data_IF_071661419723
#
_entry.id   IF_071661419723
#
_cell.length_a   1.000
_cell.length_b   1.000
_cell.length_c   1.000
_cell.angle_alpha   90.00
_cell.angle_beta   90.00
_cell.angle_gamma   90.00
#
_symmetry.space_group_name_H-M   'P 1'
#
loop_
_entity.id
_entity.type
_entity.pdbx_description
1 polymer ?
#
# COMPACT_ATOMS: atom_id res chain seq x y z
N UNK A 1 28.45 9.90 -13.13
CA UNK A 1 28.66 8.44 -12.53
C UNK A 1 28.22 7.29 -12.91
N UNK A 2 28.15 6.63 -13.08
CA UNK A 2 27.74 5.36 -13.71
C UNK A 2 27.41 4.30 -12.42
N UNK A 3 26.06 4.50 -11.79
CA UNK A 3 25.83 3.37 -10.38
C UNK A 3 25.31 2.16 -11.24
N UNK A 4 26.60 1.16 -10.85
CA UNK A 4 26.23 -0.24 -11.34
C UNK A 4 25.04 -0.91 -10.55
N UNK A 5 23.96 -0.86 -10.94
CA UNK A 5 22.59 -1.73 -10.53
C UNK A 5 22.96 -2.51 -9.37
N UNK A 6 22.38 -2.49 -8.06
CA UNK A 6 22.64 -3.64 -6.86
C UNK A 6 22.07 -4.62 -7.73
N UNK A 7 22.85 -5.85 -7.51
CA UNK A 7 22.30 -7.74 -8.07
C UNK A 7 22.36 -8.20 -6.63
N UNK A 8 21.35 -8.84 -6.41
CA UNK A 8 21.21 -9.78 -5.13
C UNK A 8 20.45 -11.10 -6.14
N UNK A 9 21.40 -12.62 -5.70
CA UNK A 9 20.71 -13.86 -5.69
C UNK A 9 19.61 -14.51 -4.98
N UNK A 10 18.76 -14.85 -5.14
CA UNK A 10 17.67 -15.54 -3.98
C UNK A 10 17.97 -16.18 -2.83
N UNK A 11 19.09 -17.13 -4.22
CA UNK A 11 19.46 -18.27 -2.66
C UNK A 11 20.20 -17.69 -1.70
N UNK A 12 20.87 -16.79 -1.84
CA UNK A 12 21.91 -15.89 -0.88
C UNK A 12 20.86 -15.43 0.15
N UNK A 13 19.57 -14.94 -0.63
CA UNK A 13 18.95 -14.35 0.61
C UNK A 13 18.70 -15.38 1.66
N UNK A 14 17.57 -16.57 0.98
CA UNK A 14 17.51 -17.35 2.39
C UNK A 14 18.44 -17.62 3.02
N UNK A 15 17.44 -17.42 4.22
CA UNK A 15 18.58 -17.62 5.60
C UNK A 15 19.17 -16.35 6.49
N UNK A 16 19.23 -15.19 5.58
CA UNK A 16 19.78 -13.79 6.14
C UNK A 16 19.17 -13.27 7.25
N UNK A 17 20.04 -12.86 8.13
CA UNK A 17 19.00 -12.12 9.24
C UNK A 17 17.77 -10.69 8.88
N UNK A 18 17.17 -10.60 9.32
CA UNK A 18 16.54 -9.29 9.26
C UNK A 18 16.42 -8.43 9.84
N UNK A 19 16.76 -7.43 10.21
CA UNK A 19 16.57 -6.49 11.43
C UNK A 19 15.79 -4.95 11.23
N UNK A 20 15.28 -4.51 12.15
CA UNK A 20 14.71 -3.19 12.11
C UNK A 20 15.23 -2.17 12.14
N UNK A 21 14.78 -1.26 12.25
CA UNK A 21 15.39 0.03 12.34
C UNK A 21 16.26 0.37 13.81
N UNK A 22 15.35 -0.22 14.82
CA UNK A 22 16.81 -0.27 16.16
C UNK A 22 18.07 -1.19 16.15
N UNK A 23 17.57 -1.70 14.85
CA UNK A 23 19.00 -3.02 15.27
C UNK A 23 18.14 -4.09 15.62
N UNK A 24 17.04 -4.48 16.12
CA UNK A 24 16.40 -6.17 16.52
C UNK A 24 16.37 -6.83 15.55
N UNK A 25 16.83 -7.97 15.69
CA UNK A 25 17.00 -9.15 14.92
C UNK A 25 14.87 -9.32 14.82
N UNK A 26 14.45 -9.55 13.69
CA UNK A 26 12.80 -9.73 13.61
C UNK A 26 13.00 -11.18 13.09
N UNK A 27 13.69 -11.61 12.56
CA UNK A 27 13.59 -13.08 11.77
C UNK A 27 14.79 -13.68 10.90
N UNK A 28 14.73 -14.27 10.22
CA UNK A 28 15.14 -14.76 8.62
C UNK A 28 14.23 -14.76 7.73
N UNK A 29 15.38 -14.41 6.29
CA UNK A 29 14.49 -14.41 5.16
C UNK A 29 14.43 -15.78 5.11
N UNK A 30 12.83 -16.26 4.49
CA UNK A 30 13.13 -17.95 3.62
C UNK A 30 12.77 -17.89 2.32
N UNK A 31 12.04 -16.47 1.96
CA UNK A 31 12.02 -16.86 0.01
C UNK A 31 11.58 -15.69 -0.25
N UNK A 32 11.63 -15.28 -1.36
CA UNK A 32 11.41 -14.14 -2.12
C UNK A 32 9.94 -14.44 -3.23
N UNK A 33 9.06 -13.08 -2.78
CA UNK A 33 7.76 -13.22 -3.21
C UNK A 33 8.24 -12.06 -4.23
N UNK A 34 7.66 -12.88 -6.35
CA UNK A 34 7.20 -12.47 -7.19
C UNK A 34 6.24 -12.31 -7.63
N UNK A 35 5.35 -11.38 -8.33
CA UNK A 35 4.44 -11.49 -9.25
C UNK A 35 4.83 -11.21 -10.53
N UNK A 36 4.18 -12.58 -11.41
CA UNK A 36 4.66 -12.96 -12.48
C UNK A 36 3.24 -12.24 -13.64
N UNK A 37 4.16 -11.66 -14.59
CA UNK A 37 3.60 -10.51 -15.76
C UNK A 37 2.81 -11.41 -17.10
N UNK A 38 2.09 -11.57 -17.58
CA UNK A 38 1.79 -12.27 -18.74
C UNK A 38 2.74 -11.34 -20.25
N UNK A 39 2.71 -10.49 -20.06
CA UNK A 39 3.88 -9.89 -20.74
C UNK A 39 5.47 -9.76 -20.28
N UNK A 40 6.19 -9.39 -22.19
CA UNK A 40 7.73 -10.14 -21.43
C UNK A 40 8.16 -9.48 -20.64
N UNK A 41 7.84 -9.01 -19.99
CA UNK A 41 8.84 -8.18 -18.63
C UNK A 41 9.22 -8.81 -17.43
N UNK A 42 10.09 -7.96 -17.51
CA UNK A 42 10.66 -8.83 -15.93
C UNK A 42 9.78 -8.96 -14.83
N UNK A 43 9.77 -10.02 -13.97
CA UNK A 43 8.36 -10.36 -12.97
C UNK A 43 8.92 -9.18 -11.84
N UNK A 44 8.03 -8.31 -11.10
CA UNK A 44 8.41 -7.32 -9.92
C UNK A 44 8.48 -8.06 -8.59
N UNK A 45 9.73 -8.29 -7.69
CA UNK A 45 9.55 -8.53 -6.16
C UNK A 45 8.83 -8.03 -5.58
N UNK A 46 7.72 -8.64 -4.70
CA UNK A 46 6.63 -7.53 -4.24
C UNK A 46 7.40 -7.90 -2.78
N UNK A 47 8.02 -8.93 -2.43
CA UNK A 47 8.20 -8.78 -0.74
C UNK A 47 9.23 -9.97 -0.33
N UNK A 48 9.28 -9.88 0.43
CA UNK A 48 9.65 -11.25 1.15
C UNK A 48 9.60 -12.18 2.61
N UNK A 49 9.44 -13.29 2.80
CA UNK A 49 8.68 -14.34 3.23
C UNK A 49 9.88 -14.39 4.05
N UNK A 50 9.12 -13.54 5.63
CA UNK A 50 10.31 -13.65 6.97
C UNK A 50 9.97 -14.87 7.77
N UNK A 51 11.26 -15.63 8.16
CA UNK A 51 10.66 -16.61 9.69
C UNK A 51 10.71 -15.71 10.75
N UNK A 52 9.85 -15.69 11.46
CA UNK A 52 10.23 -14.80 12.97
C UNK A 52 10.11 -15.98 14.25
N UNK A 53 10.21 -15.48 15.23
CA UNK A 53 10.11 -16.66 16.33
C UNK A 53 8.78 -17.63 16.81
N UNK A 54 9.65 -18.71 16.89
CA UNK A 54 8.23 -19.57 16.62
C UNK A 54 8.11 -20.47 14.88
N UNK A 55 8.98 -20.01 14.23
CA UNK A 55 8.60 -20.45 12.83
C UNK A 55 7.34 -19.91 11.83
N UNK A 56 7.01 -18.60 12.47
CA UNK A 56 6.11 -18.52 12.04
C UNK A 56 6.53 -17.19 11.23
N UNK A 57 5.95 -17.55 9.82
CA UNK A 57 6.62 -16.73 8.17
C UNK A 57 5.44 -15.63 8.45
N UNK A 58 6.04 -14.58 7.86
CA UNK A 58 5.49 -13.04 8.17
C UNK A 58 5.49 -12.61 6.45
N UNK A 59 5.46 -11.88 5.77
CA UNK A 59 5.50 -10.86 4.77
C UNK A 59 5.88 -9.69 5.00
N UNK A 60 7.32 -9.29 4.24
CA UNK A 60 7.82 -7.88 4.28
C UNK A 60 7.94 -7.44 2.87
N UNK A 61 7.01 -6.49 2.82
CA UNK A 61 6.81 -5.56 1.55
C UNK A 61 8.52 -5.10 0.89
N UNK A 62 8.32 -5.03 -0.14
CA UNK A 62 10.05 -4.45 -0.86
C UNK A 62 9.89 -3.19 -0.51
N UNK A 63 8.94 -2.45 -0.50
CA UNK A 63 9.14 -1.00 0.33
C UNK A 63 9.38 -0.80 1.70
N UNK A 64 9.27 -2.13 2.46
CA UNK A 64 9.79 -1.73 3.66
C UNK A 64 11.31 -2.20 3.55
N UNK A 65 12.15 -2.56 2.71
CA UNK A 65 13.38 -3.15 2.75
C UNK A 65 14.21 -1.79 2.21
N UNK A 66 15.07 -1.28 3.03
CA UNK A 66 15.94 0.05 2.69
C UNK A 66 17.24 -0.34 2.07
N UNK A 67 17.41 -1.83 2.45
CA UNK A 67 19.37 -1.84 2.18
C UNK A 67 19.21 -3.93 2.57
N UNK A 68 19.65 -4.42 1.53
CA UNK A 68 20.22 -5.57 1.07
C UNK A 68 21.69 -5.50 1.03
N UNK A 69 22.49 -6.17 2.23
CA UNK A 69 23.98 -6.21 2.28
C UNK A 69 23.91 -7.95 2.16
N UNK A 70 25.40 -8.21 1.95
CA UNK A 70 25.86 -9.61 1.58
C UNK A 70 25.48 -10.54 3.32
N UNK A 71 25.37 -9.97 4.24
CA UNK A 71 25.28 -10.34 5.62
C UNK A 71 23.49 -10.47 6.14
N UNK A 72 22.77 -9.16 5.35
CA UNK A 72 21.92 -8.77 6.13
C UNK A 72 21.12 -8.14 5.66
N UNK A 73 19.50 -8.03 5.91
CA UNK A 73 18.53 -7.43 5.37
C UNK A 73 17.88 -6.25 6.76
N UNK A 74 17.71 -5.55 5.87
CA UNK A 74 17.36 -4.12 6.87
C UNK A 74 16.09 -3.29 6.22
N UNK A 75 15.00 -3.55 7.39
CA UNK A 75 13.71 -2.93 7.21
C UNK A 75 13.88 -1.87 7.50
N UNK A 76 12.98 -0.89 6.75
CA UNK A 76 11.44 0.73 7.84
C UNK A 76 10.48 -0.34 8.44
N UNK A 77 10.12 0.52 9.92
CA UNK A 77 9.15 0.71 10.30
C UNK A 77 8.63 -0.70 11.16
N UNK A 78 7.28 -0.86 11.42
CA UNK A 78 7.56 -2.13 12.17
C UNK A 78 6.76 -2.76 11.13
N UNK A 79 7.09 -4.49 10.93
CA UNK A 79 6.76 -4.98 10.11
C UNK A 79 5.14 -5.86 10.62
N UNK A 80 4.47 -6.50 9.50
CA UNK A 80 3.24 -6.74 10.05
C UNK A 80 3.61 -8.21 10.78
N UNK A 81 3.15 -8.46 11.64
CA UNK A 81 2.96 -10.03 12.31
C UNK A 81 2.27 -11.01 12.12
N UNK A 82 1.53 -10.44 10.80
CA UNK A 82 0.35 -11.52 10.26
C UNK A 82 1.15 -13.36 9.85
N UNK A 83 0.47 -13.81 9.90
CA UNK A 83 1.24 -14.92 9.30
C UNK A 83 1.30 -15.00 7.65
N UNK A 84 2.04 -15.20 6.75
CA UNK A 84 2.03 -14.91 5.41
C UNK A 84 1.32 -15.78 4.86
N UNK A 85 0.35 -16.11 3.64
CA UNK A 85 -0.69 -16.51 2.87
C UNK A 85 -0.09 -16.48 1.56
N UNK A 86 0.22 -17.23 0.72
CA UNK A 86 0.74 -17.18 -0.39
C UNK A 86 -0.47 -16.66 -1.08
N UNK A 87 -0.44 -15.40 -2.06
CA UNK A 87 -1.69 -15.43 -3.40
C UNK A 87 -1.63 -16.47 -4.28
N UNK A 88 -2.83 -16.54 -5.31
CA UNK A 88 -2.36 -17.30 -6.68
C UNK A 88 -1.50 -16.63 -7.78
N UNK A 89 -1.44 -15.06 -7.65
CA UNK A 89 -0.42 -14.60 -8.85
C UNK A 89 0.97 -14.15 -8.11
N UNK A 90 1.36 -14.99 -6.80
CA UNK A 90 2.36 -15.19 -6.01
C UNK A 90 3.26 -15.93 -6.48
N UNK A 91 4.67 -16.12 -6.91
CA UNK A 91 5.65 -17.08 -6.84
C UNK A 91 6.46 -16.93 -5.64
N UNK A 92 6.91 -17.37 -5.02
CA UNK A 92 7.85 -17.94 -4.43
C UNK A 92 9.28 -18.54 -5.18
N UNK A 93 10.23 -17.61 -5.37
CA UNK A 93 11.58 -17.89 -5.97
C UNK A 93 12.12 -19.32 -5.41
N UNK A 94 12.25 -19.11 -4.34
CA UNK A 94 13.15 -20.57 -3.51
C UNK A 94 12.29 -21.74 -3.34
N UNK A 95 11.09 -21.56 -3.27
CA UNK A 95 10.32 -22.89 -3.18
C UNK A 95 9.71 -23.36 -4.72
N UNK A 96 9.62 -22.37 -5.48
CA UNK A 96 8.96 -22.24 -6.87
C UNK A 96 9.38 -22.45 -8.09
N UNK A 97 10.40 -21.85 -7.88
CA UNK A 97 11.23 -21.78 -9.57
C UNK A 97 12.54 -22.32 -9.51
N UNK A 98 13.50 -22.50 -8.60
CA UNK A 98 14.24 -23.47 -8.13
C UNK A 98 14.48 -24.82 -8.40
N UNK A 99 15.05 -25.62 -8.96
CA UNK A 99 15.25 -26.92 -9.37
C UNK A 99 14.42 -27.07 -10.47
N UNK A 100 13.87 -26.00 -10.96
CA UNK A 100 12.99 -26.08 -12.40
C UNK A 100 13.58 -26.47 -13.00
N UNK A 101 13.33 -27.37 -14.39
CA UNK A 101 13.77 -27.58 -16.03
C UNK A 101 13.17 -26.71 -16.61
N UNK A 102 14.21 -25.86 -17.35
CA UNK A 102 14.09 -24.40 -18.41
C UNK A 102 14.75 -24.75 -19.43
N UNK A 103 14.03 -23.94 -20.54
CA UNK A 103 14.90 -23.85 -21.66
C UNK A 103 15.14 -22.34 -22.28
N UNK A 104 16.36 -22.29 -22.61
CA UNK A 104 17.10 -20.77 -22.98
C UNK A 104 16.57 -20.91 -24.80
N UNK A 105 16.02 -20.09 -24.53
CA UNK A 105 14.96 -19.72 -26.04
C UNK A 105 16.11 -19.31 -27.34
N UNK A 106 17.15 -18.45 -26.96
CA UNK A 106 18.36 -18.47 -27.81
C UNK A 106 19.26 -19.21 -28.14
N UNK A 107 19.54 -20.09 -27.44
CA UNK A 107 20.48 -20.86 -27.80
C UNK A 107 19.98 -22.73 -27.98
N UNK A 108 18.80 -22.76 -26.66
CA UNK A 108 18.15 -24.28 -26.63
C UNK A 108 18.36 -25.25 -26.03
N UNK A 109 19.72 -24.55 -24.74
CA UNK A 109 20.30 -25.40 -23.73
C UNK A 109 19.09 -25.23 -22.84
N UNK A 110 18.79 -26.62 -22.46
CA UNK A 110 17.80 -27.07 -21.45
C UNK A 110 19.18 -27.23 -19.79
N UNK A 111 18.06 -27.25 -18.53
CA UNK A 111 18.91 -26.62 -17.75
C UNK A 111 18.13 -27.03 -16.61
N UNK A 112 18.78 -26.64 -15.46
CA UNK A 112 18.11 -26.39 -14.15
C UNK A 112 18.44 -25.48 -13.19
N UNK A 113 17.37 -24.59 -12.96
CA UNK A 113 17.63 -23.31 -12.30
C UNK A 113 18.14 -23.60 -11.13
N UNK A 114 19.50 -23.08 -10.56
CA UNK A 114 19.71 -23.09 -9.59
C UNK A 114 19.54 -21.80 -8.89
N UNK A 115 19.41 -20.69 -9.25
CA UNK A 115 19.45 -19.37 -8.52
C UNK A 115 19.08 -18.63 -9.72
N UNK A 116 18.24 -17.42 -9.03
CA UNK A 116 17.67 -16.32 -9.70
C UNK A 116 18.29 -15.01 -9.28
N UNK A 117 18.56 -13.76 -10.10
CA UNK A 117 19.09 -12.62 -9.70
C UNK A 117 18.21 -11.58 -9.70
N UNK A 118 17.39 -11.33 -8.78
CA UNK A 118 17.40 -9.83 -9.02
C UNK A 118 17.75 -8.30 -8.82
N UNK A 119 16.82 -7.30 -9.59
CA UNK A 119 18.08 -6.08 -9.80
C UNK A 119 16.98 -5.06 -8.91
N UNK A 120 17.76 -3.72 -8.46
CA UNK A 120 17.23 -2.55 -8.51
C UNK A 120 16.42 -2.19 -9.45
N UNK A 121 15.57 -1.60 -10.03
CA UNK A 121 15.17 -0.52 -10.88
C UNK A 121 15.82 0.93 -11.01
N UNK A 122 15.63 1.92 -12.23
CA UNK A 122 15.55 3.40 -11.28
C UNK A 122 14.86 3.92 -10.86
N UNK A 123 13.71 3.40 -10.70
CA UNK A 123 12.62 3.92 -9.86
C UNK A 123 12.41 3.24 -8.59
N UNK A 124 13.24 2.65 -8.22
CA UNK A 124 13.77 1.63 -7.18
C UNK A 124 13.00 0.49 -6.90
N UNK A 125 12.09 0.00 -7.91
CA UNK A 125 11.61 -1.58 -8.16
C UNK A 125 12.65 -2.56 -7.78
N UNK A 126 11.99 -3.38 -7.60
CA UNK A 126 12.93 -4.89 -7.88
C UNK A 126 12.03 -5.88 -8.76
N UNK A 127 13.20 -5.99 -9.31
CA UNK A 127 12.82 -6.79 -10.74
C UNK A 127 14.02 -8.57 -10.87
N UNK A 128 13.34 -9.52 -11.19
CA UNK A 128 14.19 -10.67 -11.75
C UNK A 128 14.76 -10.40 -13.24
N UNK A 129 16.29 -9.91 -12.71
CA UNK A 129 16.77 -9.91 -13.87
C UNK A 129 17.28 -10.96 -14.85
N UNK A 130 18.12 -11.97 -13.93
CA UNK A 130 18.65 -12.66 -14.81
C UNK A 130 18.34 -14.60 -13.84
N UNK A 131 18.43 -15.38 -14.82
CA UNK A 131 18.34 -16.88 -14.54
C UNK A 131 19.56 -17.53 -14.60
N UNK A 132 20.47 -18.56 -13.13
CA UNK A 132 21.43 -18.99 -13.36
C UNK A 132 20.84 -20.51 -13.27
N UNK A 133 21.66 -21.47 -14.97
CA UNK A 133 21.08 -22.54 -15.11
C UNK A 133 22.29 -23.17 -14.55
N UNK A 134 21.70 -24.48 -14.36
CA UNK A 134 22.84 -25.64 -14.39
C UNK A 134 22.62 -26.86 -15.62
N UNK A 135 23.17 -27.03 -16.76
CA UNK A 135 23.31 -27.99 -17.67
C UNK A 135 23.56 -29.29 -17.38
N UNK A 136 22.01 -30.16 -17.46
CA UNK A 136 22.55 -31.85 -17.00
C UNK A 136 23.55 -32.15 -18.00
N UNK A 137 24.63 -33.04 -16.64
CA UNK A 137 25.66 -33.60 -17.31
C UNK A 137 25.18 -34.84 -18.45
N UNK A 138 25.57 -34.24 -19.80
CA UNK A 138 25.49 -35.69 -20.65
C UNK A 138 27.30 -35.89 -20.76
N UNK A 139 26.70 -37.06 -19.62
CA UNK A 139 28.17 -38.11 -19.99
C UNK A 139 28.61 -38.27 -18.44
N UNK A 140 29.71 -39.17 -18.41
CA UNK A 140 29.81 -39.74 -17.26
C UNK A 140 31.26 -38.57 -16.55
N UNK A 141 31.80 -37.81 -17.04
CA UNK A 141 33.23 -36.95 -16.57
C UNK A 141 32.82 -35.74 -17.60
N UNK A 142 31.98 -35.04 -17.25
CA UNK A 142 32.02 -33.29 -17.68
C UNK A 142 31.42 -32.75 -16.60
N UNK A 143 32.43 -31.67 -15.80
CA UNK A 143 31.41 -30.70 -14.77
C UNK A 143 30.21 -29.97 -15.37
N UNK A 144 29.53 -30.43 -14.57
CA UNK A 144 27.84 -29.19 -15.01
C UNK A 144 28.50 -27.86 -15.32
N UNK A 145 28.02 -27.75 -16.68
CA UNK A 145 28.13 -25.81 -16.79
C UNK A 145 27.41 -24.90 -16.05
N UNK A 146 27.48 -23.81 -15.61
CA UNK A 146 26.62 -23.03 -15.43
C UNK A 146 26.54 -21.80 -16.51
N UNK A 147 25.62 -21.79 -16.80
CA UNK A 147 25.04 -20.55 -17.44
C UNK A 147 23.92 -19.56 -16.41
N UNK A 148 24.33 -18.43 -16.94
CA UNK A 148 23.61 -17.28 -16.45
C UNK A 148 23.04 -16.31 -17.65
N UNK A 149 21.58 -16.41 -17.87
CA UNK A 149 21.18 -15.95 -19.11
C UNK A 149 19.84 -14.82 -17.88
N UNK A 150 19.83 -13.90 -19.74
CA UNK A 150 18.99 -12.37 -19.27
C UNK A 150 17.49 -13.64 -18.82
N UNK A 151 16.62 -13.08 -18.03
CA UNK A 151 15.18 -13.82 -17.38
C UNK A 151 14.15 -13.74 -18.70
N UNK A 152 14.09 -12.70 -19.82
CA UNK A 152 13.26 -12.65 -21.07
C UNK A 152 13.40 -13.59 -22.20
N UNK A 153 14.79 -14.51 -22.14
CA UNK A 153 15.41 -15.90 -23.11
C UNK A 153 15.06 -17.19 -21.91
N UNK A 154 14.30 -16.87 -21.15
CA UNK A 154 14.34 -18.33 -20.43
C UNK A 154 12.81 -18.66 -21.02
N UNK A 155 12.49 -19.92 -21.01
CA UNK A 155 11.07 -20.44 -21.04
C UNK A 155 11.04 -21.82 -20.35
N UNK A 156 9.85 -22.08 -19.66
CA UNK A 156 9.62 -22.97 -18.68
C UNK A 156 8.99 -22.44 -17.34
N UNK A 157 9.23 -21.63 -17.13
CA UNK A 157 9.14 -20.78 -15.45
C UNK A 157 7.82 -20.72 -15.18
N UNK A 158 7.32 -20.98 -16.67
CA UNK A 158 5.59 -20.27 -16.25
C UNK A 158 4.54 -21.65 -16.36
N UNK A 159 4.02 -22.00 -15.43
CA UNK A 159 3.18 -23.58 -15.32
C UNK A 159 1.58 -22.80 -14.52
N UNK A 160 0.90 -22.56 -14.78
CA UNK A 160 -0.37 -22.56 -14.88
C UNK A 160 -1.13 -22.27 -15.80
N UNK A 161 -2.13 -22.37 -16.92
CA UNK A 161 -3.01 -22.13 -17.91
C UNK A 161 -4.34 -21.92 -17.37
N UNK A 162 -4.54 -21.56 -16.45
CA UNK A 162 -6.28 -21.55 -15.98
C UNK A 162 -6.51 -20.24 -15.47
N UNK A 163 -5.59 -19.62 -15.51
CA UNK A 163 -5.65 -17.92 -14.80
C UNK A 163 -5.36 -16.68 -15.86
N UNK A 164 -4.76 -17.12 -17.07
CA UNK A 164 -3.36 -16.20 -18.12
C UNK A 164 -4.62 -15.19 -18.06
N UNK A 165 -5.85 -15.03 -18.46
CA UNK A 165 -6.61 -14.10 -18.92
C UNK A 165 -6.60 -12.37 -17.44
N UNK A 166 -6.57 -13.44 -16.12
CA UNK A 166 -7.25 -12.58 -14.73
C UNK A 166 -5.81 -11.89 -14.67
N UNK A 167 -4.56 -12.75 -14.86
CA UNK A 167 -3.61 -11.87 -14.24
C UNK A 167 -2.87 -10.76 -15.05
N UNK A 168 -2.98 -11.24 -17.07
CA UNK A 168 -2.63 -10.00 -18.05
C UNK A 168 -3.87 -8.52 -17.52
N UNK A 169 -4.79 -8.58 -16.69
CA UNK A 169 -5.43 -7.75 -16.84
C UNK A 169 -5.17 -6.85 -15.36
N UNK A 170 -4.83 -8.06 -14.36
CA UNK A 170 -4.16 -7.21 -13.11
C UNK A 170 -2.89 -6.64 -13.42
N UNK A 171 -2.31 -7.19 -14.36
CA UNK A 171 -0.55 -6.36 -14.84
C UNK A 171 -1.05 -5.38 -15.16
N UNK A 172 -2.62 -4.83 -16.15
CA UNK A 172 -2.45 -3.87 -17.13
C UNK A 172 -2.98 -3.03 -15.52
N UNK A 173 -3.97 -3.34 -14.82
CA UNK A 173 -4.18 -2.49 -13.77
C UNK A 173 -3.34 -2.05 -12.62
N UNK A 174 -2.38 -2.40 -12.76
CA UNK A 174 -1.31 -2.04 -11.16
C UNK A 174 -0.34 -0.36 -11.90
N UNK A 175 -0.83 -0.05 -13.04
CA UNK A 175 0.02 1.35 -13.71
C UNK A 175 -1.27 2.16 -14.15
N UNK A 176 -2.43 1.77 -13.79
CA UNK A 176 -3.83 2.83 -13.41
C UNK A 176 -3.85 3.46 -12.27
N UNK A 177 -4.17 4.62 -12.53
CA UNK A 177 -4.94 5.17 -11.07
C UNK A 177 -6.26 4.62 -10.50
N UNK A 178 -5.96 4.45 -8.95
CA UNK A 178 -7.52 3.72 -8.34
C UNK A 178 -8.55 3.79 -9.01
N UNK A 179 -9.22 5.52 -9.19
CA UNK A 179 -10.22 5.79 -9.65
C UNK A 179 -10.22 4.80 -11.49
N UNK A 180 -9.44 5.02 -12.27
CA UNK A 180 -9.27 4.27 -14.20
C UNK A 180 -9.00 2.87 -13.39
N UNK A 181 -8.76 1.95 -12.20
CA UNK A 181 -8.91 0.98 -12.06
C UNK A 181 -10.45 0.47 -11.56
N UNK A 182 -10.87 1.08 -10.65
CA UNK A 182 -12.39 0.95 -10.08
C UNK A 182 -13.18 0.81 -11.40
N UNK A 183 -13.17 1.75 -12.44
CA UNK A 183 -14.03 1.95 -13.42
C UNK A 183 -13.63 0.71 -14.43
N UNK A 184 -12.68 -0.13 -14.41
CA UNK A 184 -12.54 -1.37 -15.02
C UNK A 184 -12.97 -2.26 -14.80
N UNK A 185 -12.78 -2.21 -12.88
CA UNK A 185 -13.26 -3.55 -12.56
C UNK A 185 -14.51 -3.40 -12.20
N UNK A 186 -15.46 -2.22 -12.32
CA UNK A 186 -16.98 -1.79 -12.27
C UNK A 186 -17.69 -2.57 -13.29
N UNK A 187 -17.01 -2.74 -14.45
CA UNK A 187 -17.26 -2.73 -15.93
C UNK A 187 -17.32 -4.40 -16.17
N UNK A 188 -16.55 -5.09 -15.32
CA UNK A 188 -16.21 -6.60 -15.48
C UNK A 188 -17.53 -7.58 -14.75
N UNK A 189 -17.84 -8.12 -15.69
CA UNK A 189 -18.84 -9.53 -15.33
C UNK A 189 -18.29 -10.14 -13.55
N UNK A 190 -19.55 -10.39 -13.23
CA UNK A 190 -19.22 -10.88 -11.32
C UNK A 190 -17.96 -11.96 -11.49
N UNK A 191 -18.24 -12.79 -12.17
CA UNK A 191 -17.19 -14.14 -12.41
C UNK A 191 -15.36 -13.85 -12.53
N UNK A 192 -15.72 -12.89 -13.47
CA UNK A 192 -14.21 -12.57 -13.98
C UNK A 192 -13.75 -11.03 -12.90
N UNK A 193 -14.61 -10.26 -12.28
CA UNK A 193 -14.60 -9.27 -11.19
C UNK A 193 -13.48 -10.15 -9.98
N UNK A 194 -14.67 -11.14 -9.52
CA UNK A 194 -13.95 -12.35 -8.42
C UNK A 194 -12.64 -12.54 -8.57
N UNK A 195 -12.23 -13.22 -10.40
CA UNK A 195 -10.96 -13.46 -10.01
C UNK A 195 -9.96 -12.70 -10.12
N UNK A 196 -10.30 -11.30 -10.90
CA UNK A 196 -9.09 -10.16 -10.39
C UNK A 196 -9.00 -9.87 -9.11
N UNK A 197 -9.81 -9.47 -8.71
CA UNK A 197 -10.05 -9.34 -6.53
C UNK A 197 -9.20 -10.20 -6.16
N UNK A 198 -9.41 -11.54 -6.17
CA UNK A 198 -8.72 -12.75 -5.89
C UNK A 198 -6.87 -12.43 -5.73
N UNK A 199 -6.85 -11.97 -7.10
CA UNK A 199 -5.26 -11.97 -7.52
C UNK A 199 -4.26 -10.46 -7.36
N UNK A 200 -5.52 -9.51 -7.10
CA UNK A 200 -4.76 -8.55 -6.51
C UNK A 200 -4.14 -8.61 -5.16
N UNK A 201 -2.67 -7.26 -4.70
CA UNK A 201 -2.48 -7.25 -3.71
C UNK A 201 -4.04 -6.08 -2.57
N UNK A 202 -3.57 -6.50 -1.44
CA UNK A 202 -4.75 -6.33 -0.13
C UNK A 202 -4.52 -4.29 -0.57
N UNK A 203 -3.50 -3.80 -0.31
CA UNK A 203 -3.09 -2.68 -0.58
C UNK A 203 -3.89 -1.78 -1.92
N UNK A 204 -3.34 -2.42 -2.64
CA UNK A 204 -3.56 -2.24 -4.17
C UNK A 204 -5.64 -2.18 -4.40
N UNK A 205 -6.00 -3.30 -3.57
CA UNK A 205 -7.31 -3.71 -4.05
C UNK A 205 -8.39 -2.54 -2.61
N UNK A 206 -7.41 -1.98 -1.56
CA UNK A 206 -8.16 -0.55 -0.96
C UNK A 206 -8.49 0.23 -1.47
N UNK A 207 -7.43 0.46 -1.94
CA UNK A 207 -7.30 2.20 -2.81
C UNK A 207 -8.22 1.97 -4.35
N UNK A 208 -8.73 0.64 -4.63
CA UNK A 208 -9.58 0.64 -5.78
C UNK A 208 -11.20 0.44 -5.33
N UNK A 209 -11.09 0.01 -4.17
CA UNK A 209 -11.99 -0.17 -3.26
C UNK A 209 -12.97 1.29 -3.06
N UNK A 210 -12.05 1.39 -2.69
CA UNK A 210 -12.35 3.34 -2.42
C UNK A 210 -12.96 4.32 -3.28
N UNK A 211 -12.71 3.71 -4.36
CA UNK A 211 -13.01 4.50 -5.59
C UNK A 211 -14.50 3.79 -6.55
N UNK A 212 -14.37 2.55 -5.47
CA UNK A 212 -15.51 1.78 -6.30
C UNK A 212 -17.15 2.45 -6.12
N UNK A 213 -18.07 2.39 -6.46
CA UNK A 213 -19.40 2.17 -6.21
C UNK A 213 -19.91 1.26 -4.72
N UNK A 214 -20.59 2.14 -4.08
CA UNK A 214 -20.65 1.09 -2.57
C UNK A 214 -21.48 0.02 -2.96
N UNK A 215 -22.63 -0.27 -4.19
CA UNK A 215 -23.03 -1.91 -4.02
C UNK A 215 -21.96 -2.62 -4.66
N UNK A 216 -20.54 -2.24 -5.08
CA UNK A 216 -19.87 -2.99 -5.71
C UNK A 216 -18.71 -3.29 -4.32
N UNK A 217 -18.56 -2.84 -3.38
CA UNK A 217 -17.66 -2.67 -2.40
C UNK A 217 -18.24 -3.65 -1.47
N UNK A 218 -19.49 -3.98 -0.70
CA UNK A 218 -20.17 -4.79 0.03
C UNK A 218 -19.98 -5.62 -1.06
N UNK A 219 -20.54 -5.97 -2.02
CA UNK A 219 -20.42 -7.11 -2.85
C UNK A 219 -19.18 -7.87 -3.27
N UNK A 220 -17.82 -7.41 -3.26
CA UNK A 220 -16.36 -7.39 -3.06
C UNK A 220 -16.48 -8.46 -2.06
N UNK A 221 -16.64 -7.36 -0.69
CA UNK A 221 -15.96 -7.45 0.80
C UNK A 221 -16.39 -8.83 1.26
N UNK A 222 -18.21 -8.95 1.10
CA UNK A 222 -18.90 -10.38 1.42
C UNK A 222 -18.28 -11.61 0.37
N UNK A 223 -17.83 -11.55 -0.30
CA UNK A 223 -17.28 -12.94 -1.47
C UNK A 223 -16.00 -12.72 -0.99
N UNK A 224 -14.84 -12.15 -0.23
CA UNK A 224 -13.83 -12.34 -0.02
C UNK A 224 -13.78 -13.21 1.64
N UNK A 225 -12.48 -13.82 2.11
CA UNK A 225 -12.59 -14.82 3.07
C UNK A 225 -12.30 -13.46 4.41
N UNK A 226 -13.27 -13.30 5.11
CA UNK A 226 -12.90 -12.34 6.77
C UNK A 226 -11.80 -11.77 6.92
N UNK A 227 -10.92 -12.72 7.12
CA UNK A 227 -9.33 -12.06 7.50
C UNK A 227 -9.27 -11.78 6.59
N UNK A 228 -8.99 -11.88 4.90
CA UNK A 228 -8.31 -10.84 3.94
C UNK A 228 -9.24 -9.36 3.92
N UNK A 229 -10.86 -9.68 3.93
CA UNK A 229 -11.54 -8.80 4.00
C UNK A 229 -11.21 -7.53 5.41
N UNK A 230 -10.75 -7.88 6.76
CA UNK A 230 -9.91 -7.37 7.52
C UNK A 230 -9.08 -6.75 7.22
N UNK A 231 -7.99 -7.28 6.74
CA UNK A 231 -6.79 -7.02 6.10
C UNK A 231 -7.08 -5.73 4.93
N UNK A 232 -8.24 -6.01 3.96
CA UNK A 232 -8.32 -4.83 3.44
C UNK A 232 -8.78 -3.09 4.17
N UNK A 233 -9.69 -3.81 4.88
CA UNK A 233 -10.23 -2.47 5.03
C UNK A 233 -9.15 -1.82 6.39
N UNK A 234 -8.43 -2.56 6.88
CA UNK A 234 -7.08 -1.93 7.33
C UNK A 234 -5.63 -0.98 6.28
N UNK A 235 -5.84 -1.77 5.37
CA UNK A 235 -4.99 -0.86 4.40
C UNK A 235 -5.72 0.39 3.56
N UNK A 236 -7.54 0.76 4.02
CA UNK A 236 -8.54 1.86 3.13
C UNK A 236 -7.80 2.50 4.56
N UNK A 237 -8.51 3.83 4.13
CA UNK A 237 -8.74 5.07 4.83
C UNK A 237 -9.93 4.82 6.01
N UNK A 238 -9.11 5.10 7.22
CA UNK A 238 -10.14 4.83 8.67
C UNK A 238 -11.59 5.20 8.24
N UNK A 239 -11.54 6.31 7.46
CA UNK A 239 -13.33 7.03 7.11
C UNK A 239 -13.92 6.26 5.87
N UNK A 240 -13.11 5.91 5.31
CA UNK A 240 -14.05 4.93 3.87
C UNK A 240 -14.13 3.56 4.55
N UNK A 241 -13.21 3.11 5.22
CA UNK A 241 -13.46 1.69 5.92
C UNK A 241 -14.31 1.87 7.26
N UNK A 242 -14.86 2.96 7.49
CA UNK A 242 -16.02 3.18 8.62
C UNK A 242 -17.33 3.22 8.26
N UNK A 243 -17.39 3.90 6.62
CA UNK A 243 -18.63 3.85 5.55
C UNK A 243 -19.08 2.80 5.10
N UNK A 244 -18.16 2.04 4.86
CA UNK A 244 -17.99 0.43 4.31
C UNK A 244 -18.62 -0.32 5.11
N UNK A 245 -18.03 -0.62 6.16
CA UNK A 245 -18.55 -1.30 7.51
C UNK A 245 -20.23 -0.97 8.07
N UNK A 246 -20.02 0.09 7.88
CA UNK A 246 -21.87 0.93 8.36
C UNK A 246 -22.22 -0.06 7.49
N UNK A 247 -22.01 0.17 6.23
CA UNK A 247 -23.50 -0.62 5.01
C UNK A 247 -23.25 -1.91 4.89
N UNK A 248 -22.56 -3.03 5.75
CA UNK A 248 -22.27 -4.18 6.00
C UNK A 248 -23.37 -4.79 6.87
N UNK A 249 -23.78 -5.91 7.24
CA UNK A 249 -24.51 -6.27 7.59
C UNK A 249 -23.86 -6.39 9.41
N UNK A 250 -24.93 -5.94 10.66
CA UNK A 250 -24.22 -5.78 11.49
C UNK A 250 -23.69 -7.66 12.14
N UNK A 251 -23.65 -8.54 11.66
CA UNK A 251 -22.77 -9.68 11.99
C UNK A 251 -21.51 -9.66 11.66
N UNK A 252 -21.59 -9.08 10.17
CA UNK A 252 -20.15 -8.94 9.34
C UNK A 252 -19.28 -7.92 9.58
N UNK A 253 -20.23 -7.05 10.35
CA UNK A 253 -18.83 -5.79 10.28
C UNK A 253 -18.51 -5.85 11.76
N UNK A 254 -19.48 -7.01 12.69
CA UNK A 254 -18.35 -6.99 13.87
C UNK A 254 -17.46 -8.01 13.72
N UNK A 255 -17.76 -8.81 12.96
CA UNK A 255 -16.70 -10.35 12.71
C UNK A 255 -15.16 -9.34 12.26
N UNK A 256 -15.86 -8.39 11.29
CA UNK A 256 -14.31 -7.68 10.69
C UNK A 256 -13.51 -6.70 11.78
N UNK A 257 -14.22 -6.10 12.48
CA UNK A 257 -13.80 -5.46 13.62
C UNK A 257 -13.34 -5.92 14.56
N UNK A 258 -13.74 -7.07 14.39
CA UNK A 258 -13.09 -8.13 15.81
C UNK A 258 -11.94 -8.92 14.85
N UNK A 259 -11.22 -8.91 13.15
CA UNK A 259 -9.97 -9.41 13.07
C UNK A 259 -9.31 -8.58 12.85
N UNK A 260 -9.55 -7.29 12.82
CA UNK A 260 -8.73 -5.85 12.43
C UNK A 260 -7.73 -5.85 13.33
N UNK A 261 -6.65 -5.44 13.15
CA UNK A 261 -6.16 -4.82 14.55
C UNK A 261 -6.28 -4.10 15.25
N UNK A 262 -5.79 -4.15 16.65
CA UNK A 262 -6.30 -3.16 17.44
C UNK A 262 -6.82 -2.09 17.83
N UNK A 263 -5.73 -1.13 17.08
CA UNK A 263 -5.34 0.20 16.40
C UNK A 263 -6.19 0.88 15.51
N UNK A 264 -6.06 0.08 14.57
CA UNK A 264 -6.95 0.24 13.30
C UNK A 264 -8.14 0.42 13.53
N UNK A 265 -8.78 -0.90 14.11
CA UNK A 265 -10.55 -1.35 14.54
C UNK A 265 -10.46 -0.11 15.51
N UNK A 266 -10.05 0.36 16.48
CA UNK A 266 -10.30 1.27 17.29
C UNK A 266 -10.69 2.87 16.77
N UNK A 267 -9.81 2.87 15.93
CA UNK A 267 -10.19 4.06 14.93
C UNK A 267 -11.24 4.07 14.28
N UNK A 268 -11.42 3.18 13.42
CA UNK A 268 -12.82 2.89 12.70
C UNK A 268 -14.33 3.03 13.53
N UNK A 269 -13.69 2.24 14.45
CA UNK A 269 -14.95 2.15 15.89
C UNK A 269 -15.25 3.93 16.11
N UNK A 270 -14.18 4.54 16.27
CA UNK A 270 -14.45 5.96 16.32
C UNK A 270 -14.79 7.03 15.57
N UNK A 271 -14.89 6.62 14.53
CA UNK A 271 -15.53 6.88 13.30
C UNK A 271 -16.77 6.86 13.20
N UNK A 272 -17.38 5.41 13.09
CA UNK A 272 -18.99 5.05 12.89
C UNK A 272 -19.68 5.68 14.27
N UNK A 273 -18.72 6.54 15.46
CA UNK A 273 -19.67 7.21 16.31
C UNK A 273 -20.56 8.35 15.81
N UNK A 274 -19.96 9.09 14.55
CA UNK A 274 -20.38 9.85 13.87
C UNK A 274 -21.89 9.61 12.96
N UNK A 275 -23.03 10.77 12.57
CA UNK A 275 -23.22 10.49 11.19
C UNK A 275 -22.57 10.84 10.31
N UNK A 276 -22.42 9.95 9.38
CA UNK A 276 -22.06 10.33 8.00
C UNK A 276 -21.99 11.43 6.94
N UNK A 277 -23.15 12.34 7.34
CA UNK A 277 -23.05 13.75 6.74
C UNK A 277 -22.85 14.19 7.67
N UNK A 278 -21.85 13.84 8.62
CA UNK A 278 -20.89 15.32 9.69
C UNK A 278 -19.40 15.14 9.38
N UNK A 279 -19.14 16.36 10.06
CA UNK A 279 -17.84 16.47 9.39
C UNK A 279 -16.83 15.56 10.57
N UNK A 280 -17.55 14.87 11.31
CA UNK A 280 -16.54 13.87 12.47
C UNK A 280 -16.82 12.40 11.33
N UNK A 281 -17.99 12.45 10.33
CA UNK A 281 -18.08 11.35 9.81
C UNK A 281 -17.14 11.09 8.73
N UNK A 282 -16.83 12.44 7.53
CA UNK A 282 -16.24 12.72 6.78
C UNK A 282 -14.84 13.09 6.94
N UNK A 283 -13.99 12.89 8.41
CA UNK A 283 -12.68 13.03 8.52
C UNK A 283 -11.90 12.19 8.76
N UNK A 284 -10.91 12.19 8.11
CA UNK A 284 -9.40 11.29 8.02
C UNK A 284 -8.92 11.56 9.21
N UNK A 285 -8.87 10.71 10.82
CA UNK A 285 -8.04 10.77 11.81
C UNK A 285 -6.89 10.66 11.64
N UNK A 286 -5.91 10.51 9.89
CA UNK A 286 -4.86 11.07 10.16
C UNK A 286 -3.87 11.80 9.14
N UNK A 287 -4.40 13.51 9.52
CA UNK A 287 -3.55 14.04 8.78
C UNK A 287 -2.23 14.58 9.16
N UNK A 288 -1.72 15.49 8.74
CA UNK A 288 -0.61 15.71 8.48
C UNK A 288 -0.10 16.48 10.04
N UNK A 289 0.18 15.43 10.98
CA UNK A 289 0.79 16.64 12.11
C UNK A 289 1.78 16.81 12.80
N UNK A 290 2.26 17.93 12.93
CA UNK A 290 3.70 17.88 13.72
C UNK A 290 3.52 18.33 15.19
N UNK A 291 4.54 18.98 15.93
CA UNK A 291 4.86 19.53 17.43
C UNK A 291 5.31 20.66 17.11
N UNK A 292 5.23 21.51 17.55
CA UNK A 292 5.48 22.92 17.69
C UNK A 292 6.66 23.53 17.33
N UNK A 293 7.68 22.86 17.75
CA UNK A 293 9.48 22.89 17.66
C UNK A 293 9.66 22.07 16.38
N UNK A 294 8.92 21.92 15.74
CA UNK A 294 9.19 20.98 14.64
C UNK A 294 9.96 22.10 13.49
N UNK A 295 10.80 21.76 12.81
CA UNK A 295 11.06 22.70 11.44
C UNK A 295 10.17 22.36 9.96
N UNK A 296 10.19 23.81 9.71
CA UNK A 296 9.97 23.73 8.30
C UNK A 296 10.60 22.64 7.17
N UNK A 297 11.93 22.32 7.11
CA UNK A 297 12.67 20.97 6.82
C UNK A 297 11.44 20.08 7.17
N UNK A 298 11.28 19.33 8.20
CA UNK A 298 10.82 18.72 8.69
C UNK A 298 9.31 18.36 8.22
N UNK A 299 8.40 19.56 8.25
CA UNK A 299 7.08 19.47 7.73
C UNK A 299 6.74 19.67 6.43
N UNK A 300 8.09 19.96 5.77
CA UNK A 300 8.52 19.94 4.11
C UNK A 300 8.71 18.23 3.72
N UNK A 301 9.31 17.42 4.19
CA UNK A 301 9.51 15.87 4.24
C UNK A 301 8.45 15.07 4.29
N UNK A 302 7.49 15.15 5.55
CA UNK A 302 5.96 15.00 5.57
C UNK A 302 5.39 14.77 4.71
N UNK A 303 4.79 16.14 4.32
CA UNK A 303 3.88 16.10 2.85
C UNK A 303 4.82 15.82 1.55
N UNK A 304 5.92 15.57 1.64
CA UNK A 304 6.55 14.88 0.32
C UNK A 304 6.30 13.27 0.34
N UNK A 305 5.85 12.72 1.36
CA UNK A 305 5.06 11.32 1.46
C UNK A 305 4.21 11.51 0.24
N UNK A 306 4.60 10.24 -1.06
CA UNK A 306 3.93 10.07 -1.95
C UNK A 306 2.45 9.24 -1.68
N UNK A 307 2.26 8.55 -0.67
CA UNK A 307 1.14 8.08 0.16
C UNK A 307 0.23 9.00 0.87
N UNK A 308 0.49 10.54 0.65
CA UNK A 308 -0.24 11.14 0.74
C UNK A 308 -1.15 12.10 0.02
N UNK A 309 -2.64 12.41 0.17
CA UNK A 309 -3.04 12.89 -0.33
C UNK A 309 -3.14 14.22 -0.69
N UNK A 310 -2.80 14.89 -2.05
CA UNK A 310 -2.97 16.23 -2.68
C UNK A 310 -3.57 17.35 -1.66
N UNK A 311 -5.06 16.89 -0.58
CA UNK A 311 -5.60 17.77 0.02
C UNK A 311 -4.93 17.50 1.31
N UNK A 312 -4.58 16.08 1.47
CA UNK A 312 -4.14 16.47 3.02
C UNK A 312 -2.68 17.02 3.01
N UNK A 313 -1.82 17.09 2.06
CA UNK A 313 -0.45 17.73 1.54
C UNK A 313 -0.88 18.94 2.20
N UNK A 314 -1.95 19.73 1.69
CA UNK A 314 -1.88 20.75 1.70
C UNK A 314 -1.83 21.63 2.75
N UNK A 315 -2.04 20.83 4.02
CA UNK A 315 -2.30 21.51 5.39
C UNK A 315 -1.69 20.97 6.43
N UNK A 316 -0.71 21.72 7.11
CA UNK A 316 -0.39 20.44 8.38
C UNK A 316 -0.62 21.08 9.64
N UNK A 317 -0.90 20.67 10.08
CA UNK A 317 -1.28 20.79 11.98
C UNK A 317 -0.63 20.73 12.58
N UNK A 318 -0.37 21.69 13.32
CA UNK A 318 0.40 21.99 14.93
C UNK A 318 -0.36 21.37 16.00
N UNK A 319 0.21 20.61 16.51
CA UNK A 319 -0.67 20.32 18.00
C UNK A 319 0.17 20.18 18.87
N UNK A 320 -0.27 20.34 20.51
CA UNK A 320 0.29 19.76 21.86
C UNK A 320 0.76 18.33 21.51
N UNK A 321 1.73 17.48 22.37
CA UNK A 321 1.21 15.69 21.95
C UNK A 321 0.16 15.94 23.33
N UNK A 322 -0.02 14.49 23.13
CA UNK A 322 -0.03 13.54 21.86
C UNK A 322 -0.09 13.93 20.63
N UNK A 323 0.90 13.39 19.39
CA UNK A 323 0.71 13.92 18.52
C UNK A 323 -0.30 13.04 17.84
N UNK A 324 -1.01 11.92 18.08
CA UNK A 324 -1.89 11.04 17.37
C UNK A 324 -3.25 11.75 18.03
N UNK A 325 -4.19 11.27 17.12
CA UNK A 325 -5.64 11.57 17.12
C UNK A 325 -5.95 10.84 18.42
N UNK A 326 -6.78 11.12 19.12
CA UNK A 326 -7.12 12.50 19.64
C UNK A 326 -5.75 13.36 19.96
N UNK A 327 -5.54 14.13 19.28
CA UNK A 327 -4.45 14.78 19.61
C UNK A 327 -3.95 15.60 21.29
N UNK A 328 -3.10 16.34 21.67
CA UNK A 328 -3.21 17.58 22.30
C UNK A 328 -3.70 18.62 21.70
N UNK A 329 -3.71 19.91 22.41
CA UNK A 329 -4.29 21.17 21.82
C UNK A 329 -3.67 21.24 20.63
N UNK A 330 -4.91 21.84 19.68
CA UNK A 330 -4.47 22.11 18.43
C UNK A 330 -3.71 23.52 18.45
N UNK A 331 -2.79 24.17 18.18
CA UNK A 331 -2.21 25.34 17.73
C UNK A 331 -2.35 25.92 16.67
N UNK A 332 -2.53 25.48 15.61
CA UNK A 332 -2.65 26.14 14.47
C UNK A 332 -2.57 25.31 13.25
N UNK A 333 -2.64 25.92 12.05
CA UNK A 333 -2.05 25.50 11.01
C UNK A 333 -1.18 25.87 9.80
N UNK A 334 -0.40 25.27 9.33
CA UNK A 334 0.11 25.82 8.18
C UNK A 334 -0.01 25.29 6.47
N UNK A 335 -0.37 25.92 5.58
CA UNK A 335 -0.21 26.00 4.63
C UNK A 335 1.38 25.63 4.47
N UNK A 336 0.85 24.51 3.17
CA UNK A 336 2.08 24.28 2.15
C UNK A 336 2.69 24.91 1.23
N UNK A 337 2.12 26.74 1.00
CA UNK A 337 2.47 27.46 0.28
C UNK A 337 3.20 28.42 1.22
N UNK A 338 2.67 28.58 2.45
CA UNK A 338 3.60 29.29 3.76
C UNK A 338 4.88 28.55 3.61
N UNK A 339 5.05 27.30 4.20
CA UNK A 339 6.04 26.69 4.55
C UNK A 339 7.01 26.64 3.14
N UNK A 340 6.68 26.20 1.75
CA UNK A 340 7.60 26.94 0.68
C UNK A 340 8.71 27.81 0.65
N UNK A 341 7.97 28.83 1.22
CA UNK A 341 8.28 30.37 0.98
C UNK A 341 9.26 30.72 2.51
N UNK A 342 9.25 30.08 3.32
CA UNK A 342 10.16 30.38 4.50
C UNK A 342 11.12 29.37 4.31
N UNK A 343 12.15 29.68 5.41
CA UNK A 343 13.89 29.28 5.22
C UNK A 343 13.47 27.68 6.14
N UNK A 344 14.16 26.70 5.75
CA UNK A 344 14.23 25.55 6.29
C UNK A 344 14.13 25.37 7.73
N UNK A 345 15.00 26.22 7.91
CA UNK A 345 15.30 26.32 9.43
C UNK A 345 14.27 26.87 10.74
N UNK A 346 13.43 27.07 10.05
CA UNK A 346 12.47 28.38 10.84
C UNK A 346 11.37 27.03 11.58
N UNK A 347 10.89 27.17 12.56
CA UNK A 347 10.03 26.30 13.88
C UNK A 347 8.73 26.74 13.13
N UNK A 348 7.48 25.51 12.80
CA UNK A 348 6.75 25.43 12.23
C UNK A 348 6.13 26.64 13.31
N UNK A 349 5.68 26.67 14.42
CA UNK A 349 4.94 27.69 15.32
C UNK A 349 5.27 29.01 14.94
N UNK A 350 6.59 29.38 14.28
CA UNK A 350 6.52 30.77 13.91
C UNK A 350 5.84 31.24 12.54
N UNK A 351 4.87 30.30 11.97
CA UNK A 351 4.79 30.08 10.22
C UNK A 351 2.94 29.52 10.66
N UNK A 352 2.55 29.34 11.70
CA UNK A 352 1.50 29.56 11.94
C UNK A 352 0.02 29.81 11.34
N UNK A 353 -1.29 29.65 11.16
CA UNK A 353 -2.15 30.53 10.90
C UNK A 353 -2.73 30.20 12.26
N UNK A 354 -3.49 31.25 13.20
CA UNK A 354 -3.98 30.85 14.02
C UNK A 354 -5.10 31.36 14.01
N UNK A 355 -5.76 32.10 13.03
CA UNK A 355 -6.64 32.83 12.81
C UNK A 355 -7.82 31.95 11.81
N UNK A 356 -7.73 30.76 11.50
CA UNK A 356 -8.47 29.96 11.15
C UNK A 356 -9.60 29.10 12.00
N UNK A 357 -10.17 29.44 11.82
CA UNK A 357 -11.60 28.66 12.90
C UNK A 357 -11.25 26.79 12.49
N UNK A 358 -11.98 26.64 13.23
CA UNK A 358 -12.37 25.21 13.20
C UNK A 358 -13.39 24.08 13.20
N UNK A 359 -13.92 22.97 12.75
CA UNK A 359 -15.15 22.47 12.70
C UNK A 359 -15.45 21.38 14.15
N UNK A 360 -16.31 21.59 14.35
CA UNK A 360 -16.98 20.46 15.38
C UNK A 360 -17.60 19.48 14.92
N UNK A 361 -17.36 18.38 15.45
CA UNK A 361 -17.57 16.69 14.84
C UNK A 361 -18.68 16.92 14.15
N UNK A 362 -19.99 17.57 14.90
CA UNK A 362 -21.50 17.41 14.91
C UNK A 362 -21.78 18.46 13.63
N UNK A 363 -20.48 19.16 12.97
CA UNK A 363 -20.71 20.10 12.00
C UNK A 363 -21.66 19.31 10.67
N UNK A 364 -22.77 19.67 10.53
CA UNK A 364 -23.59 19.09 9.02
C UNK A 364 -22.46 19.38 7.64
N UNK A 365 -22.86 18.63 6.84
CA UNK A 365 -22.43 18.68 5.32
C UNK A 365 -22.66 20.27 5.19
N UNK A 366 -23.58 20.98 5.10
CA UNK A 366 -23.66 22.22 4.86
C UNK A 366 -22.24 23.37 5.42
N UNK A 367 -22.24 23.24 6.62
CA UNK A 367 -21.62 24.02 7.41
C UNK A 367 -19.90 23.86 7.40
N UNK A 368 -19.65 22.50 6.74
CA UNK A 368 -18.23 21.93 6.39
C UNK A 368 -18.14 22.40 4.70
N UNK A 369 -18.92 22.67 3.95
CA UNK A 369 -19.13 23.28 2.86
C UNK A 369 -19.45 24.57 2.82
N UNK A 370 -20.02 25.41 3.75
CA UNK A 370 -19.67 26.56 3.55
C UNK A 370 -18.40 26.97 4.16
N UNK A 371 -17.58 26.56 5.24
CA UNK A 371 -16.42 26.41 5.93
C UNK A 371 -15.19 26.63 4.64
N UNK A 372 -15.17 25.57 4.15
CA UNK A 372 -14.11 25.44 3.07
C UNK A 372 -14.53 26.55 1.86
N UNK A 373 -15.87 26.86 1.76
CA UNK A 373 -15.89 27.79 0.22
C UNK A 373 -15.08 29.19 0.86
N UNK A 374 -15.73 29.56 2.21
CA UNK A 374 -15.65 30.78 2.78
C UNK A 374 -14.13 31.11 2.91
N UNK A 375 -13.37 30.52 2.96
CA UNK A 375 -11.75 30.35 4.09
C UNK A 375 -11.00 30.04 2.21
N UNK A 376 -11.71 29.48 0.98
CA UNK A 376 -10.61 29.05 0.10
C UNK A 376 -9.86 27.47 0.44
N UNK A 377 -10.41 26.77 1.58
CA UNK A 377 -9.45 25.24 1.88
C UNK A 377 -9.59 24.70 1.23
N UNK A 378 -8.98 23.24 0.86
CA UNK A 378 -8.99 22.34 0.37
C UNK A 378 -8.85 21.16 1.03
N UNK A 379 -8.84 21.31 2.90
CA UNK A 379 -8.54 20.71 4.31
C UNK A 379 -8.74 21.64 5.41
N UNK A 380 -9.85 21.13 6.14
CA UNK A 380 -10.40 22.12 7.25
C UNK A 380 -9.99 20.87 8.50
N UNK A 381 -9.46 21.46 9.54
CA UNK A 381 -9.13 20.74 11.18
C UNK A 381 -10.85 20.66 12.00
N UNK A 382 -10.65 19.03 12.32
CA UNK A 382 -11.81 19.13 13.13
C UNK A 382 -11.54 18.80 14.46
N UNK A 383 -11.88 19.76 15.71
CA UNK A 383 -11.48 19.41 17.10
C UNK A 383 -13.06 19.34 17.96
N UNK A 384 -12.51 18.54 18.84
CA UNK A 384 -13.42 18.41 20.62
C UNK A 384 -13.53 19.55 20.81
N UNK A 385 -14.24 19.58 22.07
CA UNK A 385 -14.47 21.11 23.43
C UNK A 385 -13.61 21.37 23.87
N UNK A 386 -12.23 20.56 24.11
CA UNK A 386 -11.07 20.72 24.50
C UNK A 386 -10.11 21.44 23.75
N UNK A 387 -10.30 21.64 22.57
CA UNK A 387 -9.45 22.14 20.97
C UNK A 387 -8.77 21.01 20.80
N UNK A 388 -8.36 19.98 21.07
CA UNK A 388 -7.73 18.41 20.41
C UNK A 388 -8.18 18.18 19.15
N UNK A 389 -7.63 17.95 18.13
CA UNK A 389 -7.52 17.98 16.92
C UNK A 389 -8.42 16.49 16.58
N UNK A 390 -9.36 16.17 16.03
CA UNK A 390 -9.79 14.34 15.87
C UNK A 390 -9.76 14.10 14.45
N UNK A 391 -9.53 15.01 13.90
CA UNK A 391 -9.29 14.52 12.35
C UNK A 391 -9.19 15.97 11.35
N UNK A 392 -9.00 15.69 10.20
CA UNK A 392 -9.39 16.60 9.04
C UNK A 392 -10.38 15.91 7.62
N UNK A 393 -11.26 17.35 7.79
CA UNK A 393 -12.12 17.12 6.60
C UNK A 393 -11.16 17.35 4.90
N UNK A 394 -11.16 16.92 4.03
CA UNK A 394 -10.88 17.37 2.61
C UNK A 394 -11.94 17.52 2.01
N UNK A 395 -11.90 18.41 0.71
CA UNK A 395 -12.53 18.82 0.12
C UNK A 395 -12.65 17.67 -1.10
N UNK A 396 -12.24 16.38 -1.24
CA UNK A 396 -12.42 15.07 -1.77
C UNK A 396 -13.56 14.28 -1.03
N UNK A 397 -13.22 14.40 0.52
CA UNK A 397 -14.70 13.63 1.14
C UNK A 397 -15.63 14.45 1.04
N UNK A 398 -15.45 15.62 0.98
CA UNK A 398 -16.66 16.68 1.12
C UNK A 398 -17.51 16.07 -0.53
N UNK A 399 -16.97 16.26 -1.23
CA UNK A 399 -17.50 16.38 -2.81
C UNK A 399 -18.14 14.61 -3.21
N UNK A 400 -17.31 13.89 -2.42
CA UNK A 400 -18.10 12.14 -2.49
C UNK A 400 -19.51 12.44 -1.57
N UNK A 401 -19.72 13.19 -0.62
CA UNK A 401 -21.30 13.30 -0.08
C UNK A 401 -22.40 14.33 -0.54
N UNK A 402 -21.55 15.44 -1.79
CA UNK A 402 -22.01 16.34 -2.12
C UNK A 402 -22.85 15.87 -3.78
N UNK A 403 -21.94 15.05 -4.04
CA UNK A 403 -22.43 14.40 -5.61
C UNK A 403 -23.60 13.58 -5.54
N UNK A 404 -24.27 13.00 -6.54
CA UNK A 404 -25.50 12.48 -6.19
C UNK A 404 -25.26 10.70 -6.01
N UNK A 405 -25.86 10.38 -5.49
CA UNK A 405 -26.01 9.04 -5.28
C UNK A 405 -25.01 8.17 -6.67
N UNK A 406 -24.41 7.12 -7.30
CA UNK A 406 -24.17 6.64 -8.31
C UNK A 406 -23.49 7.39 -8.96
N UNK A 407 -22.91 8.46 -8.64
CA UNK A 407 -22.42 9.65 -9.65
C UNK A 407 -21.04 8.74 -10.31
N UNK A 408 -20.34 7.76 -9.17
CA UNK A 408 -18.96 7.27 -9.83
C UNK A 408 -19.71 5.85 -10.93
N UNK A 409 -21.01 5.79 -11.28
CA UNK A 409 -21.08 5.29 -11.91
C UNK A 409 -21.46 5.57 -13.78
N UNK A 410 -20.99 7.12 -13.50
CA UNK A 410 -21.07 7.89 -14.89
C UNK A 410 -19.85 7.90 -15.20
N UNK A 411 -19.24 7.35 -16.36
CA UNK A 411 -18.50 7.48 -17.25
C UNK A 411 -17.82 9.32 -17.08
N UNK A 412 -16.76 9.84 -16.40
CA UNK A 412 -16.61 10.93 -17.28
C UNK A 412 -16.07 10.87 -18.84
N UNK A 413 -16.96 11.46 -19.39
CA UNK A 413 -16.75 11.32 -21.27
C UNK A 413 -15.30 11.43 -21.13
N UNK A 414 -14.80 10.73 -21.63
CA UNK A 414 -13.22 10.64 -22.75
C UNK A 414 -14.00 12.08 -23.59
N UNK A 415 -13.56 13.52 -23.96
CA UNK A 415 -13.86 14.17 -24.63
C UNK A 415 -12.58 14.28 -25.89
#
# INVERSE_FOLDING_TARGET
>A
MSTTPVRVFAARLAGLPVFDPQGDQVGKVRDVIVVLRSDVRQPRVVGLVVEVFGRRQIFAPMTRVTNIDPGQVITTGLLNMRRFEKRSTETLVVGQMLDRRVKVRSTGVEGIVFDVAMEQTRTRDWVLSRVALTEGAKGFRRRPQTHVVEWDDVEGLYQGQDNQGAEHLIASLADLRPADAANVIHDLPPERRSQVVAGMDDERLAHVLEELPEEDQVEILEHLDSERAADILEEMSADDAADLIADLPPETAQTLLGLMETEEAAEVRRLMVYGEETAGGMMTPEPVILPPDATVAEALAHVRDEDITPSLAALVHVCRPPLETPTGKLLGVAHIQRLLREPPSTLVAGVLDTGIDFLRPEATLEDVSMFLATYNLVAAPVVDDNGRLLGTVTVDDLLDHLLPEGWRDRKIGSG
#
